data_IF_609810969716
#
_entry.id   IF_609810969716
#
_cell.length_a   1.000
_cell.length_b   1.000
_cell.length_c   1.000
_cell.angle_alpha   90.00
_cell.angle_beta   90.00
_cell.angle_gamma   90.00
#
_symmetry.space_group_name_H-M   'P 1'
#
loop_
_entity.id
_entity.type
_entity.pdbx_description
1 polymer ?
#
# COMPACT_ATOMS: atom_id res chain seq x y z
N UNK A 1 -18.41 -7.52 33.85
CA UNK A 1 -18.03 -8.90 33.06
C UNK A 1 -18.34 -9.43 32.01
N UNK A 2 -17.89 -9.30 31.12
CA UNK A 2 -17.99 -10.26 29.70
C UNK A 2 -16.80 -10.08 29.11
N UNK A 3 -16.00 -10.94 29.20
CA UNK A 3 -14.22 -11.20 28.29
C UNK A 3 -15.36 -11.65 26.86
N UNK A 4 -14.78 -10.51 25.66
CA UNK A 4 -14.86 -10.96 25.11
C UNK A 4 -13.79 -10.69 24.18
N UNK A 5 -13.20 -12.67 24.26
CA UNK A 5 -12.23 -13.01 23.07
C UNK A 5 -12.53 -13.48 22.12
N UNK A 6 -12.48 -12.37 20.70
CA UNK A 6 -12.86 -12.67 19.79
C UNK A 6 -11.90 -13.94 18.99
N UNK A 7 -12.14 -15.17 19.79
CA UNK A 7 -11.43 -16.64 19.16
C UNK A 7 -11.92 -16.32 17.79
N UNK A 8 -11.14 -16.68 16.65
CA UNK A 8 -11.16 -16.49 15.62
C UNK A 8 -11.64 -18.34 15.34
N UNK A 9 -12.90 -18.55 14.93
CA UNK A 9 -13.21 -20.22 14.57
C UNK A 9 -12.61 -20.10 13.60
N UNK A 10 -11.49 -21.01 13.30
CA UNK A 10 -11.09 -21.74 11.68
C UNK A 10 -11.97 -22.62 11.41
N UNK A 11 -12.88 -22.63 10.61
CA UNK A 11 -13.54 -23.75 9.46
C UNK A 11 -12.59 -24.20 8.57
N UNK A 12 -12.03 -25.43 9.14
CA UNK A 12 -11.27 -26.13 8.02
C UNK A 12 -12.24 -27.19 7.34
N UNK A 13 -12.34 -26.90 5.95
CA UNK A 13 -13.48 -27.46 4.82
C UNK A 13 -11.61 -28.57 4.51
N UNK A 14 -11.62 -29.65 4.79
CA UNK A 14 -11.28 -30.75 3.90
C UNK A 14 -11.52 -30.61 2.49
N UNK A 15 -11.01 -30.27 1.84
CA UNK A 15 -11.37 -30.53 0.27
C UNK A 15 -9.64 -30.21 -0.74
N UNK A 16 -9.09 -31.57 -1.18
CA UNK A 16 -8.02 -31.89 -1.75
C UNK A 16 -8.13 -31.67 -3.21
N UNK A 17 -7.51 -30.57 -3.58
CA UNK A 17 -6.66 -29.87 -4.76
C UNK A 17 -6.43 -28.53 -4.53
N UNK A 18 -5.29 -28.32 -4.77
CA UNK A 18 -4.42 -27.64 -5.43
C UNK A 18 -5.14 -25.82 -5.42
N UNK A 19 -5.99 -25.68 -4.46
CA UNK A 19 -6.75 -24.05 -4.80
C UNK A 19 -5.60 -23.25 -3.38
N UNK A 20 -5.13 -22.20 -4.47
CA UNK A 20 -4.48 -21.32 -2.93
C UNK A 20 -5.79 -20.19 -2.47
N UNK A 21 -4.98 -20.99 -0.91
CA UNK A 21 -6.80 -20.44 -0.01
C UNK A 21 -6.29 -18.73 -0.16
N UNK A 22 -7.75 -18.04 -0.30
CA UNK A 22 -7.26 -16.34 -0.09
C UNK A 22 -8.31 -15.89 1.19
N UNK A 23 -7.38 -15.48 2.32
CA UNK A 23 -7.84 -14.98 3.36
C UNK A 23 -7.80 -13.68 3.56
N UNK A 24 -9.17 -13.04 3.47
CA UNK A 24 -9.64 -11.56 3.52
C UNK A 24 -9.94 -11.02 4.52
N UNK A 25 -9.65 -10.29 5.10
CA UNK A 25 -10.20 -9.68 6.40
C UNK A 25 -10.34 -7.99 6.19
N UNK A 26 -11.72 -7.64 5.86
CA UNK A 26 -12.32 -6.55 5.46
C UNK A 26 -13.25 -5.91 6.42
N UNK A 27 -13.21 -4.70 6.71
CA UNK A 27 -14.36 -3.64 7.07
C UNK A 27 -14.26 -4.25 8.94
N UNK A 28 -13.26 -4.55 9.30
CA UNK A 28 -13.36 -4.58 10.88
C UNK A 28 -12.83 -3.67 11.61
N UNK A 29 -12.85 -3.65 12.82
CA UNK A 29 -12.08 -2.87 14.27
C UNK A 29 -11.57 -4.06 15.00
N UNK A 30 -10.40 -3.16 15.39
CA UNK A 30 -9.79 -3.74 16.51
C UNK A 30 -9.31 -2.99 17.21
N UNK A 31 -9.40 -3.43 18.27
CA UNK A 31 -9.21 -2.84 19.80
C UNK A 31 -8.53 -2.95 20.74
N UNK A 32 -7.35 -2.95 20.98
CA UNK A 32 -5.86 -3.48 21.85
C UNK A 32 -6.34 -2.83 23.04
N UNK A 33 -6.93 -3.16 23.77
CA UNK A 33 -6.87 -2.39 25.44
C UNK A 33 -6.21 -3.10 26.56
N UNK A 34 -5.14 -4.14 26.82
CA UNK A 34 -4.78 -4.72 27.22
C UNK A 34 -3.67 -4.39 27.49
N UNK A 35 -3.36 -4.36 28.88
CA UNK A 35 -1.81 -4.15 29.59
C UNK A 35 -0.79 -4.97 29.47
N UNK A 36 0.22 -5.13 28.41
CA UNK A 36 1.10 -5.96 27.94
C UNK A 36 1.79 -5.72 26.76
N UNK A 37 2.74 -6.78 26.50
CA UNK A 37 3.30 -6.96 25.20
C UNK A 37 2.08 -7.81 24.23
N UNK A 38 0.67 -7.29 23.60
CA UNK A 38 0.00 -8.07 22.84
C UNK A 38 0.72 -7.91 21.28
N UNK A 39 -0.04 -8.85 20.35
CA UNK A 39 0.10 -8.47 19.24
C UNK A 39 -1.64 -8.14 18.34
N UNK A 40 -1.86 -7.13 17.88
CA UNK A 40 -2.78 -6.67 17.22
C UNK A 40 -3.58 -7.71 16.23
N UNK A 41 -2.91 -7.72 15.23
CA UNK A 41 -3.64 -9.18 14.40
C UNK A 41 -2.24 -9.50 13.82
N UNK A 42 -2.08 -10.98 14.05
CA UNK A 42 -1.18 -11.76 13.46
C UNK A 42 -1.41 -12.77 12.69
N UNK A 43 -1.02 -12.73 11.60
CA UNK A 43 -1.03 -13.69 10.17
C UNK A 43 0.06 -14.26 10.41
N UNK A 44 0.48 -15.49 11.13
CA UNK A 44 1.52 -16.56 10.42
C UNK A 44 1.63 -16.88 9.57
N UNK A 45 2.56 -17.10 9.01
CA UNK A 45 2.91 -17.91 7.85
C UNK A 45 2.89 -19.29 7.39
N UNK A 46 1.65 -19.14 7.66
CA UNK A 46 1.06 -20.45 7.77
C UNK A 46 0.68 -20.95 6.04
N UNK A 47 1.26 -21.95 5.20
CA UNK A 47 0.51 -22.66 4.08
C UNK A 47 0.57 -21.03 3.14
N UNK A 48 0.62 -21.62 1.85
CA UNK A 48 -0.24 -20.44 -0.12
C UNK A 48 -1.37 -20.38 0.31
N UNK A 49 -1.63 -19.21 1.01
CA UNK A 49 -2.62 -18.47 1.30
C UNK A 49 -2.08 -17.12 1.04
N UNK A 50 -3.15 -16.62 0.09
CA UNK A 50 -3.18 -15.05 -0.60
C UNK A 50 -3.75 -14.34 0.62
N UNK A 51 -2.85 -13.67 1.10
CA UNK A 51 -3.28 -12.62 2.25
C UNK A 51 -4.51 -10.56 1.93
N UNK A 52 -5.29 -10.65 2.55
CA UNK A 52 -5.68 -9.36 1.95
C UNK A 52 -6.20 -8.69 3.46
N UNK A 53 -5.72 -7.48 3.85
CA UNK A 53 -5.77 -6.84 4.38
C UNK A 53 -6.90 -5.60 4.60
N UNK A 54 -8.07 -4.93 4.34
CA UNK A 54 -8.93 -4.29 3.24
C UNK A 54 -10.03 -3.39 4.59
N UNK A 55 -9.53 -2.01 4.50
CA UNK A 55 -10.23 -1.02 5.20
C UNK A 55 -10.58 -1.39 6.88
N UNK A 56 -9.87 -1.64 7.58
CA UNK A 56 -9.98 -2.12 8.79
C UNK A 56 -9.36 -0.92 9.37
N UNK A 57 -9.64 -0.76 10.92
CA UNK A 57 -9.75 -0.11 11.87
C UNK A 57 -8.51 -0.84 13.03
N UNK A 58 -7.22 -0.73 13.38
CA UNK A 58 -6.56 -1.07 14.29
C UNK A 58 -6.12 -0.11 15.22
N UNK A 59 -6.40 -0.13 16.61
CA UNK A 59 -5.86 0.78 17.86
C UNK A 59 -5.66 -0.22 19.00
N UNK A 60 -4.28 0.59 19.23
CA UNK A 60 -3.74 0.12 20.40
C UNK A 60 -3.39 1.46 21.01
N UNK A 61 -3.48 1.06 22.97
CA UNK A 61 -4.05 1.90 24.11
C UNK A 61 -2.67 1.62 24.40
N UNK A 62 -1.61 1.09 24.93
CA UNK A 62 -0.29 0.20 25.21
C UNK A 62 0.54 -0.18 24.60
N UNK A 63 1.91 -0.61 24.92
CA UNK A 63 2.83 -1.05 24.26
C UNK A 63 2.59 -2.45 23.47
N UNK A 64 3.02 -2.73 22.42
CA UNK A 64 2.74 -3.78 22.19
C UNK A 64 4.15 -3.89 20.71
N UNK A 65 4.04 -5.60 20.37
CA UNK A 65 4.98 -5.95 19.10
C UNK A 65 4.48 -5.43 17.50
N UNK A 66 3.17 -5.90 17.44
CA UNK A 66 2.86 -5.13 15.53
C UNK A 66 1.34 -4.74 15.64
N UNK A 67 0.77 -3.75 15.45
CA UNK A 67 -0.78 -3.59 14.69
C UNK A 67 -0.94 -4.47 14.18
N UNK A 68 -0.27 -5.02 12.49
CA UNK A 68 -0.20 -5.85 11.72
C UNK A 68 0.53 -6.74 11.67
N UNK A 69 1.12 -7.88 11.97
CA UNK A 69 2.05 -8.91 11.45
C UNK A 69 1.44 -9.82 9.74
N UNK A 70 2.18 -9.90 9.15
CA UNK A 70 1.95 -10.74 8.16
C UNK A 70 3.22 -11.03 7.76
N UNK A 71 3.32 -12.66 7.70
CA UNK A 71 4.39 -13.55 7.80
C UNK A 71 5.50 -13.29 9.28
N UNK A 72 6.97 -14.29 8.72
CA UNK A 72 7.60 -14.60 9.78
C UNK A 72 8.76 -13.05 9.98
N UNK A 73 9.31 -13.32 10.90
CA UNK A 73 10.10 -12.48 11.48
C UNK A 73 12.09 -13.03 10.65
N UNK A 74 11.94 -14.41 10.86
CA UNK A 74 12.88 -15.25 10.23
C UNK A 74 12.76 -15.96 9.10
N UNK A 75 13.90 -16.10 8.38
CA UNK A 75 14.22 -16.72 6.92
C UNK A 75 13.87 -18.78 7.15
N UNK A 76 13.92 -18.81 8.39
CA UNK A 76 13.98 -20.42 8.37
C UNK A 76 13.15 -21.06 8.52
N UNK A 77 11.63 -20.49 8.27
CA UNK A 77 10.48 -21.50 7.61
C UNK A 77 9.98 -20.78 5.79
N UNK A 78 11.41 -20.74 5.60
CA UNK A 78 11.04 -20.42 3.91
C UNK A 78 10.41 -20.95 2.88
N UNK A 79 9.55 -21.98 2.95
CA UNK A 79 9.15 -22.83 1.92
C UNK A 79 7.41 -22.37 2.03
N UNK A 80 6.91 -20.67 2.88
CA UNK A 80 5.46 -20.71 3.14
C UNK A 80 5.90 -19.16 2.65
N UNK A 81 5.50 -18.78 1.40
CA UNK A 81 6.06 -17.39 1.20
C UNK A 81 4.10 -17.24 0.95
N UNK A 82 3.81 -15.63 1.53
CA UNK A 82 2.43 -15.17 1.17
C UNK A 82 2.73 -14.16 0.28
N UNK A 83 3.07 -14.32 -1.04
CA UNK A 83 3.35 -13.43 -1.78
C UNK A 83 1.96 -12.51 -2.38
N UNK A 84 2.19 -11.69 -3.17
CA UNK A 84 0.28 -10.99 -3.34
C UNK A 84 -0.12 -10.16 -2.30
N UNK A 85 0.83 -10.12 -1.08
CA UNK A 85 -0.28 -9.66 0.21
C UNK A 85 -0.79 -8.13 -0.20
N UNK A 86 -2.16 -7.91 0.06
CA UNK A 86 -2.33 -6.85 -0.32
C UNK A 86 -2.80 -5.70 1.25
N UNK A 87 -2.53 -5.17 1.50
CA UNK A 87 -2.75 -3.96 2.82
C UNK A 87 -3.12 -2.62 2.20
N UNK A 88 -4.41 -2.53 2.31
CA UNK A 88 -4.96 -1.53 1.79
C UNK A 88 -5.99 -0.80 2.63
N UNK A 89 -6.44 0.70 3.07
CA UNK A 89 -7.54 1.47 3.35
C UNK A 89 -7.42 1.34 4.24
N UNK A 90 -6.13 0.80 5.52
CA UNK A 90 -6.41 0.70 6.84
C UNK A 90 -6.44 2.23 7.47
N UNK A 91 -6.67 2.04 8.85
CA UNK A 91 -6.48 3.34 9.91
C UNK A 91 -5.97 2.90 10.82
N UNK A 92 -4.25 2.62 11.33
CA UNK A 92 -3.61 2.49 12.18
C UNK A 92 -3.26 3.27 13.26
N UNK A 93 -4.33 2.90 14.64
CA UNK A 93 -3.97 4.25 15.65
C UNK A 93 -2.86 3.76 17.13
N UNK A 94 -1.83 4.39 17.36
CA UNK A 94 -1.49 4.56 18.67
C UNK A 94 -1.48 5.33 19.42
N UNK A 95 -2.00 4.89 20.58
CA UNK A 95 -2.59 5.86 21.62
C UNK A 95 -2.07 5.64 23.12
N UNK A 96 -0.72 5.02 22.91
CA UNK A 96 0.19 4.90 23.86
C UNK A 96 1.20 6.02 24.43
N UNK A 97 1.60 6.06 25.12
CA UNK A 97 2.61 6.92 25.60
C UNK A 97 4.05 5.95 26.08
N UNK A 98 4.29 4.91 25.78
CA UNK A 98 5.68 4.01 25.84
C UNK A 98 6.02 4.03 25.03
N UNK A 99 6.37 4.53 24.34
CA UNK A 99 7.32 4.54 22.23
C UNK A 99 8.13 3.68 22.56
N UNK A 100 9.04 3.06 23.96
CA UNK A 100 10.19 2.15 23.89
C UNK A 100 9.80 0.73 23.64
N UNK A 101 8.74 0.40 23.59
CA UNK A 101 8.75 -1.22 23.97
C UNK A 101 7.54 -1.66 22.32
N UNK A 102 7.59 -0.10 21.12
CA UNK A 102 6.97 -0.71 20.23
C UNK A 102 7.73 -1.01 19.16
N UNK A 103 7.30 -2.18 18.17
CA UNK A 103 7.94 -2.32 16.97
C UNK A 103 7.39 -1.65 15.94
N UNK A 104 6.56 -1.65 15.31
CA UNK A 104 5.98 -1.40 14.02
C UNK A 104 4.67 -1.54 14.03
N UNK A 105 3.48 -0.72 13.35
CA UNK A 105 2.39 -0.42 13.34
C UNK A 105 2.18 -1.76 12.00
N UNK A 106 2.85 -1.75 11.20
CA UNK A 106 2.66 -3.01 9.61
C UNK A 106 4.34 -3.75 9.63
N UNK A 107 4.09 -4.97 9.95
CA UNK A 107 4.97 -5.63 9.52
C UNK A 107 4.83 -6.87 8.33
N UNK A 108 5.87 -6.87 7.37
CA UNK A 108 5.42 -8.07 6.74
C UNK A 108 7.02 -8.24 6.34
N UNK A 109 6.95 -9.77 6.08
CA UNK A 109 8.48 -9.92 6.52
C UNK A 109 8.81 -11.54 5.14
N UNK A 110 9.39 -11.47 4.22
CA UNK A 110 9.46 -12.67 3.43
C UNK A 110 8.99 -12.79 2.10
N UNK A 111 8.18 -11.94 2.08
CA UNK A 111 7.35 -11.71 1.07
C UNK A 111 7.34 -11.34 -0.07
N UNK A 112 6.92 -11.50 -1.62
CA UNK A 112 7.23 -10.59 -2.54
C UNK A 112 5.94 -10.18 -3.12
N UNK A 113 5.32 -9.41 -4.12
CA UNK A 113 4.66 -8.40 -4.55
C UNK A 113 3.76 -7.76 -3.74
N UNK A 114 4.06 -7.25 -2.61
CA UNK A 114 3.48 -6.31 -1.43
C UNK A 114 2.79 -5.54 -1.87
N UNK A 115 1.50 -5.62 -1.54
CA UNK A 115 1.00 -4.29 -2.18
C UNK A 115 0.49 -3.23 -0.73
N UNK A 116 1.31 -1.92 -0.19
CA UNK A 116 0.42 -1.70 0.62
C UNK A 116 0.60 0.02 0.41
N UNK A 117 -1.48 0.21 0.54
CA UNK A 117 -1.42 1.35 -0.81
C UNK A 117 -2.54 1.87 0.76
N UNK A 118 -2.85 3.54 0.64
CA UNK A 118 -3.95 4.37 1.10
C UNK A 118 -4.23 3.81 2.58
N UNK A 119 -3.17 3.52 3.11
CA UNK A 119 -3.07 3.18 5.03
C UNK A 119 -3.08 4.50 5.36
N UNK A 120 -3.65 4.92 6.56
CA UNK A 120 -3.76 6.21 7.42
C UNK A 120 -2.80 5.65 8.47
N UNK A 121 -1.53 5.61 8.85
CA UNK A 121 -0.79 5.55 10.09
C UNK A 121 -0.79 6.56 11.44
N UNK A 122 -1.29 6.77 12.04
CA UNK A 122 -1.50 7.68 13.19
C UNK A 122 -0.97 7.21 14.57
N UNK A 123 0.36 8.30 14.67
CA UNK A 123 1.18 8.58 16.08
C UNK A 123 2.09 7.35 16.46
N UNK A 124 2.18 6.39 15.22
CA UNK A 124 2.62 4.61 15.47
C UNK A 124 4.26 4.93 15.41
N UNK A 125 5.02 4.97 16.75
CA UNK A 125 6.76 5.43 16.68
C UNK A 125 7.41 4.50 15.75
N UNK A 126 6.77 3.31 14.98
CA UNK A 126 7.59 3.32 13.84
C UNK A 126 6.54 2.37 13.13
N UNK A 127 6.38 2.89 11.83
CA UNK A 127 5.63 3.06 10.88
C UNK A 127 5.07 1.19 10.21
N UNK A 128 5.99 1.33 8.83
CA UNK A 128 6.12 -0.05 8.13
C UNK A 128 7.10 -0.17 8.17
N UNK A 129 7.50 -2.29 8.60
CA UNK A 129 8.37 -2.52 8.04
C UNK A 129 8.38 -3.50 7.10
N UNK A 130 8.91 -3.47 5.97
CA UNK A 130 9.55 -4.62 5.07
C UNK A 130 10.73 -5.41 5.10
N UNK A 131 11.05 -6.53 5.42
CA UNK A 131 11.60 -7.40 6.21
C UNK A 131 12.54 -8.92 5.30
N UNK A 132 13.26 -8.75 4.74
CA UNK A 132 13.67 -10.15 3.56
C UNK A 132 15.63 -10.27 4.44
N UNK A 133 15.62 -11.59 3.62
CA UNK A 133 16.72 -11.91 3.51
C UNK A 133 17.98 -11.95 1.97
N UNK A 134 17.12 -10.75 1.39
CA UNK A 134 17.84 -10.38 0.27
C UNK A 134 17.13 -10.59 -0.85
N UNK A 135 15.66 -11.02 -1.11
CA UNK A 135 14.65 -11.15 -1.76
C UNK A 135 14.73 -9.66 -2.71
N UNK A 136 14.83 -9.88 -3.90
CA UNK A 136 14.04 -8.78 -5.00
C UNK A 136 12.29 -9.15 -5.36
N UNK A 137 11.74 -7.93 -4.67
CA UNK A 137 10.64 -7.37 -4.91
C UNK A 137 10.35 -6.47 -5.74
N UNK A 138 10.17 -6.55 -7.04
CA UNK A 138 10.17 -5.49 -8.10
C UNK A 138 8.65 -4.77 -8.31
N UNK A 139 7.63 -5.87 -7.95
CA UNK A 139 6.31 -5.43 -7.61
C UNK A 139 5.77 -5.10 -6.86
N UNK A 140 7.17 -5.10 -5.44
CA UNK A 140 6.52 -4.54 -3.91
C UNK A 140 6.48 -3.05 -4.27
N UNK A 141 5.25 -2.78 -3.87
CA UNK A 141 5.18 -0.87 -3.49
C UNK A 141 3.93 -0.72 -1.98
N UNK A 142 5.14 0.45 -1.75
CA UNK A 142 4.35 1.51 -0.29
C UNK A 142 3.93 2.70 -1.48
N UNK A 143 3.11 3.27 -1.61
CA UNK A 143 2.25 4.09 -1.73
C UNK A 143 0.90 4.92 -1.82
N UNK A 144 0.81 6.07 -1.32
CA UNK A 144 -0.19 6.86 -1.18
C UNK A 144 -0.38 6.80 0.46
N UNK A 145 0.30 6.37 1.40
CA UNK A 145 0.05 5.95 2.81
C UNK A 145 0.14 7.68 3.48
N UNK A 146 -0.38 7.91 4.11
CA UNK A 146 -0.06 9.14 4.74
C UNK A 146 0.48 8.39 6.47
N UNK A 147 1.40 8.92 6.79
CA UNK A 147 2.46 8.75 7.95
C UNK A 147 2.35 9.37 8.57
N UNK A 148 1.66 9.61 9.89
CA UNK A 148 1.80 10.67 10.97
C UNK A 148 2.42 10.34 12.03
N UNK A 149 3.70 11.17 12.70
CA UNK A 149 4.13 11.51 13.88
C UNK A 149 4.90 10.19 14.15
N UNK A 150 5.54 9.49 13.22
CA UNK A 150 6.44 8.76 13.67
C UNK A 150 7.48 9.11 13.79
N UNK A 151 8.25 8.37 14.98
CA UNK A 151 9.99 8.29 14.94
C UNK A 151 10.55 7.72 13.54
N UNK A 152 10.32 6.87 13.00
CA UNK A 152 10.63 5.55 11.62
C UNK A 152 9.47 5.07 11.08
N UNK A 153 8.60 6.10 9.87
CA UNK A 153 8.00 6.01 9.37
C UNK A 153 8.07 4.56 8.14
N UNK A 154 8.90 4.40 7.47
CA UNK A 154 8.87 3.06 6.65
C UNK A 154 10.33 2.87 7.01
N UNK A 155 10.43 0.99 7.26
CA UNK A 155 12.11 0.29 7.49
C UNK A 155 11.96 -0.86 5.79
N UNK A 156 12.72 -0.38 5.37
CA UNK A 156 13.24 -1.35 4.18
C UNK A 156 14.58 -2.23 4.61
N UNK A 157 14.16 -3.63 5.21
CA UNK A 157 15.55 -4.29 5.90
C UNK A 157 15.18 -5.80 4.93
N UNK A 158 16.85 -5.77 4.50
CA UNK A 158 17.43 -7.26 3.36
C UNK A 158 16.48 -7.53 2.53
N UNK A 159 15.71 -6.16 1.40
CA UNK A 159 14.75 -6.72 0.96
C UNK A 159 15.28 -5.47 -0.54
N UNK A 160 15.29 -6.23 -2.05
CA UNK A 160 15.56 -5.32 -3.08
C UNK A 160 14.76 -4.90 -4.00
N UNK A 161 14.94 -3.69 -4.51
CA UNK A 161 13.70 -3.50 -5.22
C UNK A 161 12.55 -2.55 -5.33
N UNK A 162 12.44 -2.69 -3.65
CA UNK A 162 10.85 -1.72 -3.51
C UNK A 162 10.70 -0.70 -4.20
N UNK A 163 9.87 -0.38 -4.01
CA UNK A 163 9.09 0.78 -4.53
C UNK A 163 8.10 1.71 -3.61
N UNK A 164 8.37 3.07 -3.29
CA UNK A 164 8.08 3.89 -2.21
C UNK A 164 7.38 5.01 -3.06
N UNK A 165 6.43 5.22 -3.31
CA UNK A 165 5.75 6.81 -4.03
C UNK A 165 4.48 6.88 -3.78
N UNK A 166 4.76 8.23 -4.10
CA UNK A 166 3.38 9.17 -3.49
C UNK A 166 2.86 9.07 -1.66
N UNK A 167 3.53 8.93 -0.72
CA UNK A 167 3.27 8.89 0.40
C UNK A 167 3.71 10.15 1.23
N UNK A 168 2.61 10.43 2.65
CA UNK A 168 2.99 12.02 2.82
C UNK A 168 3.54 11.40 4.43
N UNK A 169 4.39 11.58 5.02
CA UNK A 169 4.86 11.76 5.86
C UNK A 169 4.90 12.95 6.53
N UNK A 170 4.65 13.27 7.66
CA UNK A 170 4.07 14.04 8.89
C UNK A 170 5.02 14.22 10.63
N UNK A 171 6.00 14.64 10.61
CA UNK A 171 6.38 14.31 11.73
C UNK A 171 6.82 15.43 12.84
N UNK A 172 6.25 15.49 14.29
CA UNK A 172 6.65 16.54 15.16
C UNK A 172 7.90 16.15 15.98
N UNK A 173 8.48 15.05 15.69
CA UNK A 173 8.99 14.73 16.60
C UNK A 173 10.68 15.10 16.31
N UNK A 174 11.54 15.17 17.47
CA UNK A 174 12.71 15.68 17.78
C UNK A 174 14.38 15.27 17.38
N UNK A 175 15.08 15.40 17.33
CA UNK A 175 16.08 14.60 17.44
C UNK A 175 16.53 14.04 18.70
N UNK A 176 16.07 14.16 20.04
CA UNK A 176 16.26 13.47 21.01
C UNK A 176 15.54 12.68 20.89
N UNK A 177 14.04 12.64 20.45
CA UNK A 177 12.82 11.16 20.16
C UNK A 177 13.74 10.35 19.00
N UNK A 178 14.34 10.88 18.16
CA UNK A 178 14.73 9.59 17.29
C UNK A 178 16.10 10.10 16.60
N UNK A 179 16.73 9.23 16.31
CA UNK A 179 18.18 9.07 15.18
C UNK A 179 18.01 8.27 13.74
N UNK A 180 16.56 8.32 13.76
CA UNK A 180 16.16 7.39 12.65
C UNK A 180 15.70 7.91 11.58
N UNK A 181 16.02 8.01 10.20
CA UNK A 181 14.81 8.46 9.42
C UNK A 181 13.29 8.33 9.45
N UNK A 182 12.79 9.31 8.40
CA UNK A 182 11.15 8.89 8.29
C UNK A 182 11.42 7.79 6.96
N UNK A 183 12.21 7.32 6.57
CA UNK A 183 12.77 5.98 5.45
C UNK A 183 13.92 6.14 5.83
N UNK A 184 14.07 4.38 6.51
CA UNK A 184 15.33 3.89 6.75
C UNK A 184 15.01 2.40 5.78
N UNK A 185 17.15 2.52 4.84
CA UNK A 185 17.25 1.74 4.28
C UNK A 185 18.23 1.02 4.72
N UNK A 186 18.43 -0.06 5.00
CA UNK A 186 19.77 -0.79 5.39
C UNK A 186 19.34 -2.42 5.47
N UNK A 187 20.58 -2.83 6.29
CA UNK A 187 21.15 -4.13 5.69
C UNK A 187 20.11 -5.37 6.51
N UNK A 188 19.65 -6.21 6.44
CA UNK A 188 19.53 -6.96 7.34
C UNK A 188 20.36 -8.47 7.91
N UNK A 189 20.96 -8.28 9.24
CA UNK A 189 22.05 -8.90 9.77
C UNK A 189 21.30 -9.63 10.91
N UNK A 190 19.82 -9.85 11.01
CA UNK A 190 19.49 -10.82 11.90
C UNK A 190 19.97 -11.83 11.74
N UNK A 191 20.15 -12.98 12.89
CA UNK A 191 20.75 -14.44 12.54
C UNK A 191 21.78 -14.66 11.92
N UNK A 192 22.90 -13.61 11.83
CA UNK A 192 24.03 -13.71 11.13
C UNK A 192 23.91 -13.33 9.68
N UNK A 193 22.84 -12.96 9.18
CA UNK A 193 22.94 -12.54 7.76
C UNK A 193 23.75 -11.43 7.45
N UNK A 194 23.76 -11.30 6.05
CA UNK A 194 24.09 -10.26 5.52
C UNK A 194 23.25 -9.76 4.31
N UNK A 195 22.29 -9.55 4.28
CA UNK A 195 20.98 -9.01 3.23
C UNK A 195 21.23 -7.39 3.26
N UNK A 196 22.01 -6.49 2.43
CA UNK A 196 21.36 -4.91 2.05
C UNK A 196 20.22 -4.98 1.21
N UNK A 197 19.61 -4.02 1.27
CA UNK A 197 18.30 -3.40 0.57
C UNK A 197 18.81 -3.06 -0.66
N UNK A 198 18.67 -3.23 -1.85
CA UNK A 198 19.43 -2.54 -2.96
C UNK A 198 18.57 -2.54 -4.01
N UNK A 199 18.44 -1.49 -4.94
CA UNK A 199 17.53 -1.27 -5.77
C UNK A 199 16.34 -0.44 -5.39
N UNK A 200 16.41 0.23 -4.09
CA UNK A 200 15.11 1.03 -3.44
C UNK A 200 14.33 2.19 -4.15
N UNK A 201 13.34 2.52 -4.58
CA UNK A 201 13.20 3.74 -5.28
C UNK A 201 12.30 4.63 -4.64
N UNK A 202 12.23 6.08 -4.55
CA UNK A 202 11.63 6.48 -3.70
C UNK A 202 11.28 8.14 -4.38
N UNK A 203 9.98 7.95 -5.13
CA UNK A 203 9.43 8.71 -5.81
C UNK A 203 8.34 9.40 -5.58
N UNK A 204 8.30 11.07 -5.59
CA UNK A 204 7.20 12.02 -5.45
C UNK A 204 5.90 11.71 -4.18
N UNK A 205 7.00 11.34 -3.12
CA UNK A 205 6.72 11.52 -1.61
C UNK A 205 6.71 13.12 -0.98
N UNK A 206 6.01 13.16 -0.06
CA UNK A 206 5.92 15.01 0.58
C UNK A 206 6.74 14.04 2.15
N UNK A 207 7.26 15.20 2.46
CA UNK A 207 8.46 14.39 3.98
C UNK A 207 8.48 16.15 4.46
N UNK A 208 7.51 16.25 5.49
CA UNK A 208 6.67 17.69 6.78
C UNK A 208 7.34 16.94 7.93
N UNK A 209 8.59 17.81 8.09
CA UNK A 209 9.23 18.05 9.68
C UNK A 209 8.64 19.03 10.28
N UNK A 210 8.67 19.19 11.63
CA UNK A 210 8.41 20.20 12.40
C UNK A 210 9.72 20.35 12.97
N UNK A 211 11.08 19.59 12.87
CA UNK A 211 11.99 19.78 13.96
C UNK A 211 13.06 19.05 12.84
N UNK A 212 14.23 19.54 12.95
CA UNK A 212 15.62 18.63 12.34
C UNK A 212 15.80 17.20 12.73
N UNK A 213 15.07 15.88 11.95
CA UNK A 213 14.56 14.70 11.85
C UNK A 213 15.52 14.48 10.39
N UNK A 214 15.80 13.09 10.26
CA UNK A 214 16.47 12.78 9.41
C UNK A 214 15.14 12.15 7.99
N UNK A 215 14.97 12.80 6.83
CA UNK A 215 14.41 12.62 6.20
C UNK A 215 14.57 10.82 5.30
N UNK A 216 15.48 10.33 5.21
CA UNK A 216 15.92 9.47 4.88
C UNK A 216 17.45 8.96 5.39
N UNK A 217 17.30 8.09 5.91
CA UNK A 217 18.62 7.01 6.68
C UNK A 217 19.28 5.92 6.17
N UNK A 218 20.38 5.75 5.30
CA UNK A 218 21.30 4.88 4.70
C UNK A 218 22.19 4.30 5.18
N UNK A 219 22.26 3.41 6.84
CA UNK A 219 23.21 3.53 7.78
C UNK A 219 24.40 2.27 7.32
N UNK A 220 23.90 1.63 5.78
CA UNK A 220 24.99 0.28 5.15
C UNK A 220 25.42 0.99 3.96
N UNK A 221 26.27 1.80 3.43
CA UNK A 221 26.53 2.28 2.09
C UNK A 221 26.14 0.95 0.89
N UNK A 222 26.16 -0.08 1.67
CA UNK A 222 26.21 -1.07 0.70
C UNK A 222 24.54 -1.21 -0.18
N UNK A 223 23.83 -0.75 0.49
CA UNK A 223 22.70 -0.40 -0.12
C UNK A 223 22.33 0.63 -0.78
N UNK A 224 23.29 1.86 -0.90
CA UNK A 224 23.34 2.46 -1.98
C UNK A 224 23.33 1.91 -3.37
N UNK A 225 23.66 0.87 -3.96
CA UNK A 225 23.76 0.16 -4.73
C UNK A 225 22.24 -0.33 -5.82
N UNK A 226 22.10 0.83 -6.78
CA UNK A 226 20.60 0.86 -7.20
C UNK A 226 19.69 1.66 -6.75
N UNK A 227 20.37 2.14 -5.59
CA UNK A 227 19.40 3.15 -5.09
C UNK A 227 18.91 4.35 -6.03
N UNK A 228 17.12 4.93 -5.53
CA UNK A 228 16.81 6.14 -6.60
C UNK A 228 16.01 7.43 -5.59
N UNK A 229 16.09 8.31 -5.71
CA UNK A 229 15.68 9.20 -5.50
C UNK A 229 15.54 10.63 -5.91
N UNK A 230 14.16 10.75 -6.02
CA UNK A 230 13.54 11.94 -7.08
C UNK A 230 11.97 12.02 -6.80
N UNK A 231 11.85 14.07 -7.27
CA UNK A 231 10.65 14.30 -7.66
C UNK A 231 10.05 14.50 -6.30
N UNK A 232 10.47 14.11 -5.13
CA UNK A 232 9.76 14.36 -3.49
C UNK A 232 9.85 16.12 -3.14
N UNK A 233 9.28 16.21 -2.29
CA UNK A 233 8.55 17.29 -1.73
C UNK A 233 9.10 17.65 -0.51
N UNK A 234 10.47 17.82 0.09
CA UNK A 234 10.73 18.46 1.29
C UNK A 234 10.20 19.42 1.68
N UNK A 235 10.21 19.65 3.25
CA UNK A 235 9.77 21.18 4.49
C UNK A 235 9.95 20.31 5.74
N UNK A 236 10.67 21.30 6.62
CA UNK A 236 11.31 21.36 7.71
C UNK A 236 11.09 22.37 7.99
N UNK A 237 10.17 23.16 9.19
CA UNK A 237 9.75 24.04 9.64
C UNK A 237 11.01 24.55 10.59
N UNK A 238 11.77 23.51 11.18
CA UNK A 238 13.17 24.39 11.50
C UNK A 238 13.97 24.68 10.90
N UNK A 239 13.74 24.41 9.66
CA UNK A 239 15.24 24.51 8.61
C UNK A 239 15.34 24.20 7.33
N UNK A 240 16.27 23.66 6.70
CA UNK A 240 16.69 22.40 5.55
C UNK A 240 16.65 21.26 5.92
N UNK A 241 15.75 20.45 4.96
CA UNK A 241 15.88 18.72 5.35
C UNK A 241 16.95 18.26 5.26
N UNK A 242 17.23 17.69 6.20
CA UNK A 242 18.21 16.56 6.65
C UNK A 242 17.82 15.13 6.11
N UNK A 243 19.28 14.33 5.75
CA UNK A 243 19.68 13.19 5.24
C UNK A 243 20.75 12.42 6.04
N UNK A 244 21.05 11.33 5.81
CA UNK A 244 21.65 10.58 6.62
C UNK A 244 22.49 9.24 6.15
N UNK A 245 23.81 9.31 5.77
CA UNK A 245 24.61 8.01 5.05
C UNK A 245 25.79 7.59 5.54
N UNK A 246 25.62 6.32 6.05
CA UNK A 246 27.02 5.74 6.56
C UNK A 246 27.65 6.22 7.76
N UNK A 247 26.19 6.64 8.85
CA UNK A 247 26.36 7.39 10.23
C UNK A 247 26.65 8.86 9.86
N UNK A 248 26.58 9.68 8.64
CA UNK A 248 27.19 11.18 8.54
C UNK A 248 25.65 11.64 7.63
N UNK A 249 25.42 13.05 8.75
CA UNK A 249 24.37 13.73 8.13
C UNK A 249 24.97 14.42 7.18
N UNK A 250 24.12 14.57 6.17
CA UNK A 250 23.85 15.16 4.83
C UNK A 250 22.76 16.18 4.96
N UNK A 251 23.39 17.65 4.31
CA UNK A 251 22.49 18.69 4.06
C UNK A 251 21.64 18.48 2.63
N UNK A 252 20.43 19.37 2.14
CA UNK A 252 20.17 18.71 1.14
C UNK A 252 21.05 19.01 -0.81
N UNK A 253 21.78 19.84 -0.36
CA UNK A 253 22.92 20.34 -1.41
C UNK A 253 23.78 19.50 -1.89
N UNK A 254 24.24 18.50 -0.22
CA UNK A 254 24.98 17.48 0.13
C UNK A 254 24.46 16.05 -0.76
N UNK A 255 23.39 15.84 -0.65
CA UNK A 255 22.40 14.49 -0.74
C UNK A 255 22.31 14.65 -2.20
N UNK A 256 22.25 16.21 -2.93
CA UNK A 256 21.74 16.61 -4.39
C UNK A 256 23.43 16.18 -5.16
N UNK A 257 24.32 16.38 -4.23
CA UNK A 257 25.95 16.15 -5.14
C UNK A 257 26.08 14.53 -5.18
N UNK A 258 25.76 13.72 -4.57
CA UNK A 258 25.39 12.39 -4.36
C UNK A 258 24.78 11.86 -5.77
N UNK A 259 23.49 12.39 -6.32
CA UNK A 259 23.12 12.60 -7.36
C UNK A 259 21.82 12.04 -7.26
N UNK A 260 21.27 11.51 -5.94
CA UNK A 260 19.81 12.16 -5.51
C UNK A 260 18.87 13.46 -5.29
N UNK A 261 17.70 13.01 -6.00
CA UNK A 261 16.67 14.74 -5.48
C UNK A 261 17.06 15.70 -6.32
N UNK A 262 17.08 15.51 -7.73
CA UNK A 262 17.83 16.63 -8.92
C UNK A 262 16.74 16.90 -9.04
N UNK A 263 15.52 16.54 -8.92
CA UNK A 263 14.23 17.32 -9.37
C UNK A 263 13.15 17.29 -8.21
N UNK A 264 13.70 17.30 -6.90
CA UNK A 264 13.35 17.81 -5.74
C UNK A 264 13.04 18.72 -5.51
N UNK A 265 11.81 19.19 -4.50
CA UNK A 265 12.03 20.42 -4.37
C UNK A 265 11.66 20.61 -2.28
N UNK A 266 12.34 21.88 -2.14
CA UNK A 266 12.40 21.86 -0.71
C UNK A 266 11.03 23.60 -0.48
N UNK A 267 9.99 22.71 -0.38
CA UNK A 267 8.41 23.81 -0.61
C UNK A 267 7.67 23.53 0.76
N UNK A 268 6.93 24.18 1.43
CA UNK A 268 5.80 24.42 2.13
C UNK A 268 4.69 23.28 1.79
N UNK A 269 4.29 22.18 1.96
CA UNK A 269 2.79 21.76 0.56
C UNK A 269 1.96 22.40 1.18
N UNK A 270 2.01 23.56 1.88
CA UNK A 270 0.78 23.85 2.67
C UNK A 270 -0.65 23.34 3.08
N UNK A 271 -0.77 22.34 3.74
CA UNK A 271 -2.07 21.35 4.32
C UNK A 271 -2.71 22.46 4.87
N UNK A 272 -4.54 22.15 4.09
CA UNK A 272 -5.10 23.06 4.72
C UNK A 272 -5.60 22.27 6.77
N UNK A 273 -5.01 21.16 7.04
CA UNK A 273 -4.98 20.28 8.55
C UNK A 273 -4.01 19.42 8.36
N UNK A 274 -3.38 18.50 9.69
CA UNK A 274 -2.52 18.00 9.62
C UNK A 274 -3.31 16.97 10.40
N UNK A 275 -4.66 16.69 9.81
CA UNK A 275 -5.22 15.40 10.38
C UNK A 275 -5.46 14.91 8.60
N UNK A 276 -5.92 15.12 7.80
CA UNK A 276 -6.42 15.12 6.57
C UNK A 276 -5.53 15.26 4.99
N UNK A 277 -4.38 15.88 6.09
CA UNK A 277 -2.92 16.08 4.65
C UNK A 277 -3.39 16.63 3.03
N UNK A 278 -4.59 17.44 3.19
CA UNK A 278 -4.53 18.05 1.96
C UNK A 278 -4.34 19.14 1.50
N UNK A 279 -2.60 19.40 0.54
CA UNK A 279 -3.05 20.44 0.18
C UNK A 279 -3.62 21.29 -0.11
N UNK A 280 -3.42 22.89 0.31
CA UNK A 280 -4.18 23.68 -0.62
C UNK A 280 -4.34 24.03 -1.68
N UNK A 281 -3.19 23.85 -2.37
CA UNK A 281 -3.01 23.61 -4.20
C UNK A 281 -2.50 22.54 -4.55
N UNK A 282 -2.60 22.15 -5.85
CA UNK A 282 -1.89 21.05 -6.33
C UNK A 282 -0.74 21.32 -6.49
N UNK A 283 0.47 20.50 -6.11
CA UNK A 283 1.43 19.70 -5.87
C UNK A 283 2.51 19.32 -7.21
N UNK A 284 2.45 19.90 -8.14
CA UNK A 284 2.69 19.18 -9.61
C UNK A 284 4.49 19.02 -9.95
N UNK A 285 4.65 18.17 -8.90
CA UNK A 285 6.17 18.30 -8.58
C UNK A 285 6.51 16.59 -9.19
N UNK A 286 5.85 16.22 -9.32
CA UNK A 286 6.01 14.79 -9.73
C UNK A 286 6.34 13.76 -11.01
N UNK A 287 6.80 12.90 -10.94
CA UNK A 287 6.83 12.34 -12.12
C UNK A 287 5.97 11.09 -12.50
N UNK A 288 5.71 11.11 -13.47
CA UNK A 288 4.93 9.93 -14.58
C UNK A 288 5.41 9.11 -13.76
N UNK A 289 4.33 7.82 -12.58
CA UNK A 289 5.04 6.39 -12.48
C UNK A 289 4.39 5.70 -13.42
N UNK A 290 3.56 5.42 -14.00
CA UNK A 290 2.60 4.37 -15.11
C UNK A 290 1.29 4.25 -14.58
N UNK A 291 0.28 3.64 -15.24
CA UNK A 291 -1.21 3.54 -15.16
C UNK A 291 -1.34 2.74 -13.77
N UNK A 292 -0.40 1.53 -12.68
CA UNK A 292 -0.57 1.48 -11.91
C UNK A 292 -0.46 2.08 -10.63
N UNK A 293 -0.08 3.26 -10.70
CA UNK A 293 0.47 4.16 -9.73
C UNK A 293 -0.17 5.58 -9.78
N UNK A 294 -1.30 5.48 -11.18
CA UNK A 294 -1.98 6.66 -11.45
C UNK A 294 -2.98 6.64 -10.52
N UNK A 295 -2.80 6.33 -9.65
CA UNK A 295 -4.85 6.51 -8.96
C UNK A 295 -4.39 6.87 -7.23
N UNK A 296 -4.69 7.46 -7.01
CA UNK A 296 -4.35 8.00 -5.26
C UNK A 296 -5.57 8.24 -4.55
N UNK A 297 -5.36 8.60 -3.23
CA UNK A 297 -6.05 9.50 -2.38
C UNK A 297 -6.70 10.26 -2.74
N UNK A 298 -8.21 10.48 -2.98
CA UNK A 298 -8.70 12.13 -3.53
C UNK A 298 -8.81 12.43 -2.37
N UNK A 299 -8.51 14.41 -2.44
CA UNK A 299 -8.13 15.33 -1.27
C UNK A 299 -9.75 14.90 -0.33
N UNK A 300 -10.99 14.29 -0.97
CA UNK A 300 -12.24 14.13 0.41
C UNK A 300 -12.09 13.29 1.26
N UNK A 301 -10.72 11.89 0.82
CA UNK A 301 -11.04 10.41 1.04
C UNK A 301 -10.91 10.43 2.93
N UNK A 302 -11.74 9.35 3.51
CA UNK A 302 -11.67 9.41 4.82
C UNK A 302 -11.85 7.52 5.16
N UNK A 303 -11.35 7.14 6.15
CA UNK A 303 -11.12 5.90 6.63
C UNK A 303 -12.20 5.51 7.27
N UNK A 304 -13.59 5.06 6.68
CA UNK A 304 -14.59 5.06 7.44
C UNK A 304 -15.34 3.24 7.15
N UNK A 305 -14.38 2.62 7.79
CA UNK A 305 -14.28 1.08 7.48
C UNK A 305 -15.15 0.78 5.43
N UNK A 306 -14.48 1.81 4.79
CA UNK A 306 -14.79 1.51 3.40
C UNK A 306 -13.92 2.04 2.82
N UNK A 307 -13.66 1.51 1.40
CA UNK A 307 -12.43 1.83 0.66
C UNK A 307 -12.87 3.44 0.88
N UNK A 308 -11.16 3.80 0.96
CA UNK A 308 -10.95 5.21 1.07
C UNK A 308 -11.57 5.90 -0.45
N UNK A 309 -11.95 6.49 -0.62
CA UNK A 309 -12.70 7.65 -2.45
C UNK A 309 -10.54 7.94 -2.69
N UNK A 310 -10.78 7.29 -4.07
CA UNK A 310 -9.77 7.40 -4.94
C UNK A 310 -9.61 8.38 -5.97
N UNK A 311 -8.73 9.46 -6.69
CA UNK A 311 -9.03 9.88 -7.58
C UNK A 311 -7.59 9.85 -8.52
N UNK A 312 -7.70 9.54 -10.01
CA UNK A 312 -6.41 9.68 -10.86
C UNK A 312 -5.86 10.74 -10.85
N UNK A 313 -4.53 10.53 -11.45
CA UNK A 313 -3.45 12.00 -11.80
C UNK A 313 -3.76 12.32 -13.23
N UNK A 314 -3.83 13.63 -13.16
CA UNK A 314 -4.34 14.25 -13.70
C UNK A 314 -3.65 15.23 -14.57
N UNK A 315 -3.00 15.26 -15.60
CA UNK A 315 -2.03 16.69 -16.41
C UNK A 315 -0.46 16.05 -15.87
N UNK A 316 0.00 17.26 -14.78
CA UNK A 316 1.21 17.04 -14.01
C UNK A 316 1.07 16.35 -13.09
N UNK A 317 1.91 14.86 -12.61
CA UNK A 317 2.02 14.14 -11.72
C UNK A 317 1.91 15.18 -9.77
N UNK A 318 1.01 14.81 -9.27
CA UNK A 318 0.75 15.48 -8.36
C UNK A 318 1.95 14.37 -7.19
N UNK A 319 2.36 14.82 -6.57
CA UNK A 319 3.14 14.49 -5.26
C UNK A 319 2.14 14.05 -3.73
N UNK A 320 2.56 13.03 -3.01
CA UNK A 320 1.93 12.78 -1.69
C UNK A 320 0.66 11.78 -1.97
N UNK A 321 0.30 11.77 -0.82
CA UNK A 321 -0.79 10.70 -0.92
C UNK A 321 -2.18 10.70 -1.39
N UNK A 322 -2.62 12.58 -1.61
CA UNK A 322 -3.57 12.91 -1.33
C UNK A 322 -3.73 13.93 -2.96
N UNK A 323 -4.45 13.03 -3.97
CA UNK A 323 -4.29 14.05 -5.04
C UNK A 323 -5.91 14.79 -5.37
N UNK A 324 -5.32 16.14 -6.03
CA UNK A 324 -6.59 16.68 -7.02
C UNK A 324 -7.24 16.05 -7.82
N UNK A 325 -8.45 15.01 -8.31
CA UNK A 325 -9.03 15.27 -9.56
C UNK A 325 -8.89 16.39 -10.26
N UNK A 326 -8.67 16.37 -11.98
CA UNK A 326 -8.69 17.68 -13.05
C UNK A 326 -9.89 18.32 -12.03
N UNK A 327 -9.26 19.74 -12.54
CA UNK A 327 -10.68 21.05 -12.39
C UNK A 327 -11.53 21.10 -13.55
N UNK A 328 -12.23 20.12 -14.51
CA UNK A 328 -12.80 20.84 -15.43
C UNK A 328 -12.89 19.31 -16.19
N UNK A 329 -12.86 18.27 -15.71
CA UNK A 329 -14.21 17.16 -16.21
C UNK A 329 -14.94 17.63 -15.26
N UNK A 330 -15.92 18.01 -15.52
CA UNK A 330 -17.37 17.74 -14.92
C UNK A 330 -17.18 16.05 -14.89
N UNK A 331 -17.30 15.23 -14.03
CA UNK A 331 -17.50 13.79 -13.54
C UNK A 331 -18.54 13.70 -14.45
N UNK A 332 -17.95 13.26 -16.10
CA UNK A 332 -19.39 12.61 -16.26
C UNK A 332 -19.90 11.55 -15.77
N UNK A 333 -20.69 12.03 -15.22
CA UNK A 333 -21.30 10.72 -13.98
C UNK A 333 -21.24 9.52 -15.43
N UNK A 334 -20.63 8.71 -14.88
CA UNK A 334 -20.23 7.09 -15.54
C UNK A 334 -21.87 7.00 -15.64
N UNK A 335 -22.61 7.01 -16.07
CA UNK A 335 -23.90 6.72 -16.00
C UNK A 335 -24.03 5.30 -15.93
N UNK A 336 -23.94 4.95 -13.98
CA UNK A 336 -23.82 3.90 -13.96
C UNK A 336 -24.16 2.36 -14.31
N UNK A 337 -23.96 1.95 -15.64
CA UNK A 337 -24.27 0.73 -16.00
C UNK A 337 -25.38 0.20 -14.67
N UNK A 338 -26.72 -0.12 -15.03
CA UNK A 338 -27.69 -0.76 -14.10
C UNK A 338 -26.86 -2.00 -13.51
N UNK A 339 -26.48 -2.38 -12.56
CA UNK A 339 -25.83 -3.22 -11.78
C UNK A 339 -26.84 -4.59 -11.97
N UNK A 340 -28.36 -4.34 -12.20
CA UNK A 340 -29.46 -5.23 -11.97
C UNK A 340 -29.85 -5.96 -13.56
N UNK A 341 -28.95 -5.19 -14.63
CA UNK A 341 -28.73 -5.59 -15.89
C UNK A 341 -27.89 -6.46 -15.99
N UNK A 342 -27.07 -6.95 -15.97
CA UNK A 342 -25.90 -7.84 -15.83
C UNK A 342 -25.29 -8.35 -14.88
N UNK A 343 -24.69 -9.45 -14.84
CA UNK A 343 -24.23 -10.28 -13.90
C UNK A 343 -22.82 -11.38 -14.49
N UNK A 344 -22.32 -10.94 -13.66
CA UNK A 344 -21.07 -12.24 -13.65
C UNK A 344 -20.71 -13.06 -12.67
N UNK A 345 -20.82 -14.79 -13.68
CA UNK A 345 -20.70 -15.99 -12.19
C UNK A 345 -20.21 -17.30 -13.21
N UNK A 346 -19.87 -17.88 -12.70
CA UNK A 346 -19.39 -18.08 -10.48
C UNK A 346 -18.01 -16.98 -10.59
N UNK A 347 -18.32 -16.80 -9.39
CA UNK A 347 -17.19 -15.84 -8.54
C UNK A 347 -17.21 -16.84 -7.46
N UNK A 348 -16.08 -17.45 -6.94
CA UNK A 348 -15.01 -17.61 -8.15
C UNK A 348 -14.94 -18.21 -9.47
N UNK A 349 -14.27 -17.86 -10.38
CA UNK A 349 -14.26 -18.48 -11.04
C UNK A 349 -13.55 -19.94 -11.90
N UNK A 350 -13.74 -20.60 -12.34
CA UNK A 350 -12.51 -22.11 -12.39
C UNK A 350 -12.51 -21.91 -14.21
N UNK A 351 -11.66 -21.99 -14.90
CA UNK A 351 -11.70 -22.30 -16.20
C UNK A 351 -12.53 -20.83 -17.27
N UNK A 352 -13.56 -21.31 -16.76
CA UNK A 352 -14.79 -20.17 -17.63
C UNK A 352 -15.78 -19.39 -16.53
N UNK A 353 -16.02 -17.94 -16.99
CA UNK A 353 -17.22 -17.62 -16.13
C UNK A 353 -17.79 -17.05 -17.26
N UNK A 354 -19.45 -16.61 -16.86
CA UNK A 354 -20.23 -16.26 -17.78
C UNK A 354 -20.82 -14.82 -17.37
N UNK A 355 -21.08 -13.70 -18.47
CA UNK A 355 -21.39 -12.51 -18.67
C UNK A 355 -22.56 -12.68 -18.77
N UNK A 356 -23.52 -12.57 -17.79
CA UNK A 356 -25.46 -12.44 -18.32
C UNK A 356 -25.91 -11.11 -18.48
N UNK A 357 -25.80 -10.46 -20.07
CA UNK A 357 -26.96 -8.84 -20.14
C UNK A 357 -28.40 -8.99 -20.19
N UNK A 358 -28.77 -8.44 -19.59
CA UNK A 358 -29.78 -8.42 -20.00
C UNK A 358 -30.64 -7.52 -20.05
N UNK A 359 -30.28 -5.74 -20.58
CA UNK A 359 -30.48 -5.09 -20.90
C UNK A 359 -30.77 -4.69 -22.32
N UNK A 360 -32.49 -4.27 -22.67
CA UNK A 360 -32.91 -3.91 -23.82
C UNK A 360 -32.13 -3.20 -24.84
N UNK A 361 -31.65 -2.00 -24.17
CA UNK A 361 -30.68 -1.35 -24.52
C UNK A 361 -29.60 -1.12 -25.01
N UNK A 362 -28.54 -2.70 -24.62
CA UNK A 362 -27.51 -2.08 -25.26
C UNK A 362 -27.21 -3.93 -25.71
N UNK A 363 -27.19 -3.77 -26.93
CA UNK A 363 -26.94 -5.20 -27.73
C UNK A 363 -25.63 -5.63 -27.64
N UNK A 364 -24.35 -4.92 -27.36
CA UNK A 364 -22.60 -5.77 -27.20
C UNK A 364 -22.25 -4.86 -26.54
N UNK A 365 -21.23 -5.10 -25.59
CA UNK A 365 -20.45 -4.74 -25.26
C UNK A 365 -18.80 -5.16 -24.89
N UNK A 366 -17.74 -4.52 -25.19
CA UNK A 366 -16.93 -5.19 -25.11
C UNK A 366 -15.63 -5.61 -23.38
N UNK A 367 -16.20 -7.06 -23.11
CA UNK A 367 -15.15 -7.14 -21.70
C UNK A 367 -13.97 -7.07 -21.68
N UNK A 368 -13.44 -6.26 -20.86
CA UNK A 368 -12.08 -6.28 -21.00
C UNK A 368 -11.52 -6.97 -19.58
N UNK A 369 -9.94 -7.69 -18.83
CA UNK A 369 -10.27 -7.85 -18.21
C UNK A 369 -8.71 -7.79 -17.70
N UNK A 370 -8.79 -7.18 -16.60
CA UNK A 370 -7.16 -6.73 -16.25
C UNK A 370 -6.90 -7.79 -14.66
N UNK A 371 -5.64 -7.54 -14.39
CA UNK A 371 -5.15 -8.25 -13.14
C UNK A 371 -5.19 -7.40 -12.07
N UNK A 372 -4.78 -7.92 -10.85
CA UNK A 372 -4.93 -7.17 -9.79
C UNK A 372 -3.89 -5.34 -10.19
N UNK A 373 -3.05 -5.66 -10.78
CA UNK A 373 -2.16 -4.47 -10.87
C UNK A 373 -2.90 -3.65 -11.93
N UNK A 374 -4.05 -3.82 -12.58
CA UNK A 374 -4.65 -2.92 -13.55
C UNK A 374 -4.03 -3.29 -14.69
N UNK A 375 -3.30 -3.99 -15.25
CA UNK A 375 -2.60 -4.79 -16.62
C UNK A 375 -4.02 -5.39 -17.24
N UNK A 376 -3.91 -4.94 -18.61
CA UNK A 376 -4.31 -6.03 -19.29
C UNK A 376 -4.45 -6.95 -19.83
N UNK A 377 -5.21 -8.08 -19.77
CA UNK A 377 -5.12 -9.12 -19.99
C UNK A 377 -5.71 -9.53 -21.18
N UNK A 378 -6.74 -9.50 -21.47
CA UNK A 378 -7.38 -10.21 -22.89
C UNK A 378 -8.99 -9.44 -22.85
N UNK A 379 -9.23 -9.57 -23.86
CA UNK A 379 -10.68 -8.57 -24.23
C UNK A 379 -11.73 -9.78 -25.23
N UNK A 380 -12.82 -9.82 -24.59
CA UNK A 380 -14.20 -10.58 -25.21
C UNK A 380 -15.17 -9.66 -25.81
N UNK A 381 -15.25 -10.34 -26.78
CA UNK A 381 -16.92 -9.70 -27.19
C UNK A 381 -18.25 -10.07 -26.70
N UNK A 382 -19.25 -9.93 -25.91
CA UNK A 382 -20.49 -9.78 -25.26
C UNK A 382 -21.24 -9.08 -25.48
N UNK A 383 -22.29 -10.21 -25.88
CA UNK A 383 -23.82 -9.84 -26.22
C UNK A 383 -25.12 -9.85 -25.41
N UNK A 384 -26.13 -9.46 -25.77
CA UNK A 384 -27.47 -9.53 -24.47
C UNK A 384 -27.75 -10.70 -24.48
N UNK A 385 -27.59 -11.23 -23.15
CA UNK A 385 -27.88 -13.11 -22.89
C UNK A 385 -26.97 -13.38 -22.31
N UNK A 386 -26.61 -14.86 -22.12
CA UNK A 386 -25.47 -15.41 -21.33
C UNK A 386 -24.16 -15.64 -22.64
N UNK A 387 -23.11 -15.21 -22.32
CA UNK A 387 -22.17 -15.27 -22.90
C UNK A 387 -20.83 -15.67 -22.07
N UNK A 388 -20.44 -17.28 -22.65
CA UNK A 388 -19.53 -17.53 -22.30
C UNK A 388 -17.93 -17.07 -22.06
N UNK A 389 -16.90 -16.62 -21.19
CA UNK A 389 -16.16 -16.24 -21.45
C UNK A 389 -15.03 -17.11 -20.61
N UNK A 390 -14.23 -17.57 -21.59
CA UNK A 390 -13.06 -18.45 -21.28
C UNK A 390 -11.76 -18.31 -20.89
N UNK A 391 -11.47 -18.20 -19.72
CA UNK A 391 -10.46 -17.77 -18.81
C UNK A 391 -8.60 -18.69 -19.68
N UNK A 392 -8.07 -17.75 -19.69
CA UNK A 392 -6.94 -17.95 -20.86
C UNK A 392 -5.78 -18.75 -19.98
N UNK A 393 -5.21 -20.36 -20.37
CA UNK A 393 -4.70 -20.86 -19.93
C UNK A 393 -3.47 -20.36 -18.98
N UNK A 394 -2.59 -19.10 -19.32
CA UNK A 394 -1.92 -18.60 -18.58
C UNK A 394 -2.14 -17.82 -17.90
N UNK A 395 -3.40 -17.61 -17.31
CA UNK A 395 -4.13 -16.88 -16.21
C UNK A 395 -3.61 -17.79 -14.86
N UNK A 396 -3.22 -17.07 -14.15
CA UNK A 396 -3.01 -17.57 -12.48
C UNK A 396 -4.38 -17.71 -11.40
N UNK A 397 -4.19 -18.49 -10.73
CA UNK A 397 -5.35 -18.20 -9.44
C UNK A 397 -4.97 -17.03 -8.50
N UNK A 398 -6.37 -15.79 -8.67
CA UNK A 398 -6.03 -14.48 -8.15
C UNK A 398 -7.10 -13.55 -8.14
N UNK A 399 -7.46 -12.56 -8.40
CA UNK A 399 -8.10 -11.51 -8.51
C UNK A 399 -7.90 -10.85 -9.88
N UNK A 400 -8.80 -10.36 -10.43
CA UNK A 400 -8.78 -9.88 -11.57
C UNK A 400 -9.73 -9.02 -11.43
N UNK A 401 -10.20 -7.56 -12.45
CA UNK A 401 -11.05 -7.01 -12.56
C UNK A 401 -11.99 -6.95 -13.78
N UNK A 402 -12.87 -7.58 -13.88
CA UNK A 402 -13.50 -7.11 -15.46
C UNK A 402 -14.50 -5.89 -15.68
N UNK A 403 -14.12 -5.09 -16.55
CA UNK A 403 -15.11 -4.18 -17.26
C UNK A 403 -16.12 -4.01 -18.41
N UNK A 404 -17.10 -4.03 -18.44
CA UNK A 404 -17.79 -4.22 -19.72
C UNK A 404 -17.96 -2.53 -19.99
N UNK A 405 -17.46 -2.29 -21.32
CA UNK A 405 -17.29 -1.34 -22.52
C UNK A 405 -18.35 -1.40 -23.45
N UNK A 406 -19.63 -0.49 -22.92
CA UNK A 406 -20.04 -0.55 -24.29
C UNK A 406 -19.79 0.89 -25.40
N UNK A 407 -20.60 0.98 -26.33
CA UNK A 407 -20.44 2.02 -27.71
C UNK A 407 -20.46 3.27 -27.20
N UNK A 408 -21.12 4.03 -25.77
CA UNK A 408 -21.89 5.16 -25.29
C UNK A 408 -20.89 5.25 -24.52
N UNK A 409 -19.67 4.82 -23.91
CA UNK A 409 -18.61 5.08 -23.08
C UNK A 409 -19.24 4.53 -21.36
N UNK A 410 -20.39 4.29 -21.75
CA UNK A 410 -20.25 3.52 -20.11
C UNK A 410 -19.93 2.27 -19.75
N UNK A 411 -19.27 2.05 -18.73
CA UNK A 411 -19.10 0.62 -17.71
C UNK A 411 -19.49 0.10 -17.21
N UNK A 412 -19.47 -0.71 -16.94
CA UNK A 412 -19.71 -1.88 -15.62
C UNK A 412 -18.45 -2.39 -15.46
N UNK A 413 -18.51 -2.37 -14.18
CA UNK A 413 -16.87 -2.42 -13.33
C UNK A 413 -17.47 -4.08 -12.18
N UNK A 414 -17.02 -5.35 -12.31
CA UNK A 414 -17.12 -6.39 -11.75
C UNK A 414 -15.78 -7.03 -11.19
N UNK A 415 -15.00 -7.00 -9.78
CA UNK A 415 -14.00 -7.88 -8.94
C UNK A 415 -14.76 -9.93 -9.15
N UNK A 416 -13.94 -10.32 -9.75
CA UNK A 416 -13.74 -11.54 -9.94
C UNK A 416 -12.46 -12.48 -9.05
N UNK A 417 -12.91 -13.45 -8.66
CA UNK A 417 -11.64 -14.74 -8.22
C UNK A 417 -11.47 -15.53 -9.44
N UNK A 418 -10.42 -15.88 -9.75
CA UNK A 418 -9.85 -16.91 -10.74
C UNK A 418 -9.13 -17.81 -9.98
N UNK A 419 -10.02 -19.46 -10.39
CA UNK A 419 -9.36 -20.02 -9.37
C UNK A 419 -8.95 -21.32 -10.29
N UNK A 420 -7.56 -21.68 -10.91
CA UNK A 420 -6.68 -22.61 -11.47
C UNK A 420 -6.22 -23.69 -10.94
#
# INVERSE_FOLDING_TARGET
MKNTLATLLLLFFTATLFSQEVLIIKEQEFIDTETGTSQGVNIPRSSKTLFQFLNNSVTAVNSFGYLLQAGDENPASSNNNLDGEIITGNRFVWNGTDETSMTHALFTGFNLDVVIKYNYLLNTPNGIQRKSDGMTDENGVIAYNIIKNPKLGIAVKGINGIRIYNNTFYSEKTSSQTTRGLIDIYNNTDNGLNAPSKGVKIYNNIFYTKNHIYNIDIPDEECLEGFESDYNVYWCEAGAPLFKVGGKTKTFAMWQAMGYDLHSVVINPNFTDYIGFVPQVRLDYGQDLGQDLSEGLAVDASWARSAPKTAKQNGAWQVGARIYAATGEEEEEEEEWPANLTTVFPNPAKGTFYVLMTDPERQYAIAKIYDYYGRFIFSQAVYNGLNPVELPAYMVSGFYTITLEAASLERYLKKIIVLN
#
